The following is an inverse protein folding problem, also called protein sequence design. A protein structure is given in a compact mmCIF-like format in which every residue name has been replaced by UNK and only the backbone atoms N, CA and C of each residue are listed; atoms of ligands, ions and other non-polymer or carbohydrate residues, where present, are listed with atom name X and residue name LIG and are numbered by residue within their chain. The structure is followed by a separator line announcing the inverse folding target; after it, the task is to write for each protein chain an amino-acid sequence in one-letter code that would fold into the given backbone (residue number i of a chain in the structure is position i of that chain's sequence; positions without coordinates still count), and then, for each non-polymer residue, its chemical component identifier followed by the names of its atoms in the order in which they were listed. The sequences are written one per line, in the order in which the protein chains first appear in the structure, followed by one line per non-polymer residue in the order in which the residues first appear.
data_IF_800910345021
#
_entry.id   IF_800910345021
#
_cell.length_a   1.000
_cell.length_b   1.000
_cell.length_c   1.000
_cell.angle_alpha   90.00
_cell.angle_beta   90.00
_cell.angle_gamma   90.00
#
_symmetry.space_group_name_H-M   'P 1'
#
loop_
_entity.id
_entity.type
_entity.pdbx_description
1 polymer ?
#
# COMPACT_ATOMS: atom_id res chain seq x y z
N UNK A 1 9.26 25.17 20.28
CA UNK A 1 9.18 24.58 19.07
C UNK A 1 10.17 24.30 18.34
N UNK A 2 10.51 23.47 17.57
CA UNK A 2 11.65 23.12 17.24
C UNK A 2 11.17 23.07 15.31
N UNK A 3 12.33 24.11 14.69
CA UNK A 3 11.94 23.75 13.07
C UNK A 3 12.64 22.83 12.40
N UNK A 4 11.87 21.88 11.69
CA UNK A 4 12.62 20.90 10.89
C UNK A 4 13.01 21.58 9.37
N UNK A 5 14.08 21.38 8.56
CA UNK A 5 14.30 21.85 7.54
C UNK A 5 14.85 21.10 6.81
N UNK A 6 13.94 20.07 5.31
CA UNK A 6 14.66 19.51 4.77
C UNK A 6 15.31 19.93 3.65
N UNK A 7 16.50 19.25 2.87
CA UNK A 7 17.18 19.58 2.22
C UNK A 7 17.36 21.39 2.55
N UNK A 8 18.27 21.46 3.89
CA UNK A 8 18.53 22.98 4.57
C UNK A 8 19.44 23.65 3.28
N UNK A 9 20.75 22.83 2.45
CA UNK A 9 20.92 23.14 1.18
C UNK A 9 20.65 23.94 0.58
N UNK A 10 19.62 24.03 0.17
CA UNK A 10 18.82 24.65 -0.81
C UNK A 10 18.80 26.09 0.05
N UNK A 11 17.83 26.26 1.30
CA UNK A 11 17.85 27.54 1.89
C UNK A 11 19.50 28.45 1.52
N UNK A 12 20.64 27.45 2.02
CA UNK A 12 21.78 28.34 2.03
C UNK A 12 22.35 28.67 0.78
N UNK A 13 22.24 27.82 -0.50
CA UNK A 13 22.32 28.29 -1.97
C UNK A 13 21.27 29.20 -2.48
N UNK A 14 20.52 29.64 -2.12
CA UNK A 14 19.12 30.43 -2.79
C UNK A 14 19.29 32.12 -3.18
N UNK A 15 20.69 32.53 -2.54
CA UNK A 15 21.52 33.95 -2.87
C UNK A 15 22.61 34.23 -3.84
N UNK A 16 22.48 32.90 -4.59
CA UNK A 16 23.73 32.93 -5.75
C UNK A 16 23.31 34.06 -6.51
N UNK A 17 21.62 33.76 -7.16
CA UNK A 17 21.39 34.67 -8.43
C UNK A 17 20.61 35.71 -7.98
N UNK A 18 20.99 36.92 -8.18
CA UNK A 18 20.63 37.87 -8.18
C UNK A 18 19.58 38.63 -7.59
N UNK A 19 19.51 39.26 -6.18
CA UNK A 19 19.05 40.13 -5.37
C UNK A 19 17.69 39.41 -4.40
N UNK A 20 17.83 38.46 -4.79
CA UNK A 20 16.80 37.38 -3.53
C UNK A 20 17.55 37.89 -2.15
N UNK A 21 16.99 38.10 -1.37
CA UNK A 21 17.03 37.96 0.07
C UNK A 21 17.97 36.61 0.47
N UNK A 22 19.15 36.43 0.91
CA UNK A 22 19.38 35.09 1.35
C UNK A 22 19.01 34.66 2.67
N UNK A 23 18.24 33.43 2.54
CA UNK A 23 17.35 33.22 3.49
C UNK A 23 18.26 32.93 5.20
N UNK A 24 19.73 32.04 4.60
CA UNK A 24 20.69 32.02 5.70
C UNK A 24 21.16 33.16 6.26
N UNK A 25 20.93 34.32 5.31
CA UNK A 25 21.69 35.74 6.60
C UNK A 25 20.42 35.85 7.85
N UNK A 26 19.02 35.41 7.12
CA UNK A 26 17.68 35.49 8.07
C UNK A 26 17.95 35.10 9.50
N UNK A 27 18.75 33.45 9.31
CA UNK A 27 18.75 32.01 9.90
C UNK A 27 19.84 32.25 10.62
N UNK A 28 21.25 33.16 10.22
CA UNK A 28 22.10 32.91 10.92
C UNK A 28 21.93 33.82 12.73
N UNK A 29 21.60 35.20 12.43
CA UNK A 29 21.67 35.68 13.93
C UNK A 29 20.79 35.41 14.91
N UNK A 30 19.21 34.53 14.36
CA UNK A 30 18.61 33.64 15.17
C UNK A 30 19.32 32.36 15.58
N UNK A 31 19.62 31.47 14.88
CA UNK A 31 20.39 30.12 15.72
C UNK A 31 21.72 31.07 16.50
N UNK A 32 22.34 32.13 16.12
CA UNK A 32 22.97 32.21 17.03
C UNK A 32 22.63 32.98 18.38
N UNK A 33 21.73 33.21 18.97
CA UNK A 33 21.30 33.60 19.56
C UNK A 33 20.46 32.65 20.67
N UNK A 34 20.25 31.72 19.78
CA UNK A 34 19.40 30.27 20.58
C UNK A 34 18.35 30.71 20.39
N UNK A 35 17.84 31.45 20.05
CA UNK A 35 16.51 32.30 19.54
C UNK A 35 15.52 31.02 18.77
N UNK A 36 16.39 30.08 17.78
CA UNK A 36 15.39 29.05 16.62
C UNK A 36 16.29 27.89 17.01
N UNK A 37 15.73 27.07 17.55
CA UNK A 37 16.26 25.19 17.79
C UNK A 37 15.61 24.76 16.22
N UNK A 38 16.68 24.50 14.78
CA UNK A 38 16.31 23.92 13.49
C UNK A 38 16.96 22.37 13.69
N UNK A 39 16.71 21.56 13.36
CA UNK A 39 16.79 20.17 12.65
C UNK A 39 17.15 20.39 11.14
N UNK A 40 18.07 20.35 10.76
CA UNK A 40 18.25 20.34 8.62
C UNK A 40 18.45 19.01 8.19
N UNK A 41 18.41 18.69 7.56
CA UNK A 41 18.33 16.79 6.45
C UNK A 41 19.01 17.89 5.08
N UNK A 42 19.98 16.97 5.03
CA UNK A 42 20.67 16.97 3.53
C UNK A 42 21.58 15.84 3.37
N UNK A 43 21.93 15.84 2.11
CA UNK A 43 23.21 14.71 1.61
C UNK A 43 24.55 15.15 2.32
N UNK A 44 25.55 14.05 2.21
CA UNK A 44 27.05 14.66 2.63
C UNK A 44 26.94 15.19 1.57
N UNK A 45 26.92 15.03 0.69
CA UNK A 45 27.74 15.98 -0.40
C UNK A 45 27.36 17.30 -0.25
N UNK A 46 25.88 17.65 -0.68
CA UNK A 46 25.44 19.07 -0.30
C UNK A 46 25.96 19.49 0.88
N UNK A 47 26.40 19.07 2.17
CA UNK A 47 26.75 19.38 3.19
C UNK A 47 28.08 19.74 2.80
N UNK A 48 28.84 19.11 2.58
CA UNK A 48 30.06 19.58 2.10
C UNK A 48 30.20 20.96 0.91
N UNK A 49 29.18 20.67 0.08
CA UNK A 49 29.09 21.92 -0.79
C UNK A 49 29.12 23.61 -0.59
N UNK A 50 27.69 23.15 -0.07
CA UNK A 50 27.10 24.26 0.92
C UNK A 50 27.14 24.65 2.17
N UNK A 51 26.87 24.03 3.32
CA UNK A 51 27.58 23.91 4.76
C UNK A 51 28.88 24.12 5.17
N UNK A 52 29.71 23.28 4.75
CA UNK A 52 31.31 23.61 5.37
C UNK A 52 31.55 24.78 4.96
N UNK A 53 31.28 25.32 3.63
CA UNK A 53 32.07 26.40 2.77
C UNK A 53 31.39 27.86 3.67
N UNK A 54 30.51 27.37 4.18
CA UNK A 54 29.85 28.29 5.14
C UNK A 54 30.59 28.48 6.83
N UNK A 55 31.35 28.96 6.96
CA UNK A 55 32.16 28.93 8.55
C UNK A 55 31.01 29.11 9.55
N UNK A 56 30.35 30.36 9.85
CA UNK A 56 28.96 30.65 10.57
C UNK A 56 27.91 29.51 10.46
N UNK A 57 27.31 28.73 9.55
CA UNK A 57 26.35 27.70 9.69
C UNK A 57 27.19 26.67 10.32
N UNK A 58 28.28 26.35 9.59
CA UNK A 58 29.31 24.63 10.39
C UNK A 58 28.99 25.11 12.08
N UNK A 59 29.61 25.99 12.37
CA UNK A 59 29.71 26.39 13.69
C UNK A 59 28.72 25.81 14.86
N UNK A 60 27.32 26.48 13.80
CA UNK A 60 25.93 26.35 14.41
C UNK A 60 24.99 24.83 14.73
N UNK A 61 25.73 23.91 13.58
CA UNK A 61 25.11 22.43 13.27
C UNK A 61 25.71 21.74 14.13
N UNK A 62 25.20 20.56 14.94
CA UNK A 62 26.30 19.58 15.15
C UNK A 62 25.47 18.18 14.35
N UNK A 63 26.81 17.84 13.49
CA UNK A 63 26.53 16.77 12.57
C UNK A 63 26.08 15.59 12.98
N UNK A 64 24.77 14.94 12.52
CA UNK A 64 24.27 13.64 12.91
C UNK A 64 24.50 12.37 11.90
N UNK A 65 25.09 11.87 11.69
CA UNK A 65 25.15 10.80 10.27
C UNK A 65 24.56 9.66 10.74
N UNK A 66 23.85 9.95 9.73
CA UNK A 66 22.34 8.43 9.59
C UNK A 66 22.88 7.58 8.34
N UNK A 67 23.42 6.73 9.19
CA UNK A 67 23.69 5.17 7.99
C UNK A 67 23.35 4.49 7.64
N UNK A 68 23.07 4.11 6.15
CA UNK A 68 21.72 2.61 5.98
C UNK A 68 21.72 1.46 7.19
N UNK A 69 20.38 0.97 7.60
CA UNK A 69 20.35 -0.07 8.60
C UNK A 69 20.60 -1.16 7.90
N UNK A 70 20.96 -2.18 8.87
CA UNK A 70 20.89 -2.98 8.46
C UNK A 70 19.89 -4.08 7.93
N UNK A 71 19.79 -5.11 7.58
CA UNK A 71 18.60 -5.97 7.01
C UNK A 71 17.61 -6.60 8.26
N UNK A 72 18.10 -6.57 9.32
CA UNK A 72 17.51 -6.98 10.63
C UNK A 72 16.65 -5.79 10.99
N UNK A 73 17.56 -4.54 11.09
CA UNK A 73 16.66 -3.34 11.67
C UNK A 73 15.53 -2.81 10.55
N UNK A 74 16.14 -3.44 9.17
CA UNK A 74 14.84 -2.89 8.11
C UNK A 74 13.57 -4.05 8.45
N UNK A 75 13.88 -5.03 8.67
CA UNK A 75 12.42 -5.83 8.78
C UNK A 75 12.12 -5.66 10.21
N UNK A 76 12.81 -4.87 11.37
CA UNK A 76 11.80 -4.48 12.39
C UNK A 76 10.92 -3.01 11.72
N UNK A 77 11.76 -2.47 11.11
CA UNK A 77 10.94 -1.14 10.46
C UNK A 77 10.01 -1.73 9.63
N UNK A 78 9.84 -2.15 8.60
CA UNK A 78 8.91 -3.15 8.09
C UNK A 78 7.70 -3.71 8.91
N UNK A 79 7.69 -3.78 10.16
CA UNK A 79 6.68 -4.84 11.10
C UNK A 79 6.65 -3.65 11.61
N UNK A 80 6.75 -1.82 11.71
CA UNK A 80 6.16 -1.10 12.29
C UNK A 80 5.58 -0.44 11.44
N UNK A 81 5.50 -0.85 9.96
CA UNK A 81 5.04 -0.02 8.74
C UNK A 81 4.00 -1.18 8.45
N UNK A 82 3.99 -2.01 8.76
CA UNK A 82 3.10 -3.16 8.03
C UNK A 82 1.47 -2.86 8.01
N UNK A 83 1.07 -2.14 9.03
CA UNK A 83 -0.03 -2.16 9.22
C UNK A 83 -0.74 -1.03 8.63
N UNK A 84 0.09 0.10 8.63
CA UNK A 84 -0.35 1.20 7.68
C UNK A 84 -0.57 0.42 6.03
N UNK A 85 0.41 -0.07 5.49
CA UNK A 85 0.49 -0.77 3.94
C UNK A 85 -0.71 -1.53 4.40
N UNK A 86 -1.03 -2.25 4.95
CA UNK A 86 -2.13 -3.23 4.64
C UNK A 86 -3.59 -2.20 4.67
N UNK A 87 -3.59 -1.47 5.80
CA UNK A 87 -4.75 -0.52 5.73
C UNK A 87 -4.72 0.57 4.35
N UNK A 88 -3.77 0.82 3.83
CA UNK A 88 -3.65 1.64 2.66
C UNK A 88 -4.13 1.13 1.26
N UNK A 89 -3.61 -0.46 1.27
CA UNK A 89 -3.46 -1.23 0.04
C UNK A 89 -5.35 -1.88 0.32
N UNK A 90 -5.32 -2.31 1.63
CA UNK A 90 -6.16 -3.19 1.87
C UNK A 90 -6.57 -4.75 1.48
N UNK A 91 -5.39 -4.99 1.66
CA UNK A 91 -4.90 -6.13 1.42
C UNK A 91 -3.66 -6.82 2.78
N UNK A 92 -3.22 -8.06 3.38
CA UNK A 92 -2.56 -8.42 4.11
C UNK A 92 -1.27 -8.96 3.73
N UNK A 93 -0.08 -8.30 4.84
CA UNK A 93 1.03 -8.39 4.32
C UNK A 93 1.50 -10.05 5.14
N UNK A 94 1.97 -10.94 4.67
CA UNK A 94 3.03 -12.05 5.42
C UNK A 94 3.76 -11.97 6.35
N UNK A 95 4.58 -12.16 7.01
CA UNK A 95 5.73 -12.11 8.29
C UNK A 95 7.25 -12.17 6.87
N UNK A 96 6.60 -13.33 6.18
CA UNK A 96 7.82 -14.02 5.19
C UNK A 96 7.95 -13.03 4.40
N UNK A 97 6.81 -12.28 4.00
CA UNK A 97 6.90 -11.40 2.76
C UNK A 97 7.65 -10.00 2.90
N UNK A 98 7.88 -9.52 4.36
CA UNK A 98 8.68 -8.80 4.82
C UNK A 98 9.95 -9.11 4.72
N UNK A 99 10.25 -10.42 5.17
CA UNK A 99 11.69 -10.99 5.77
C UNK A 99 12.30 -10.88 4.17
N UNK A 100 11.66 -11.15 3.22
CA UNK A 100 11.59 -11.50 1.58
C UNK A 100 12.26 -10.31 1.14
N UNK A 101 11.29 -9.32 1.67
CA UNK A 101 11.55 -8.15 0.87
C UNK A 101 12.74 -7.31 1.13
N UNK A 102 12.71 -7.70 2.74
CA UNK A 102 14.14 -6.83 3.25
C UNK A 102 15.75 -7.23 2.69
N UNK A 103 15.93 -9.03 2.25
CA UNK A 103 16.92 -9.56 2.00
C UNK A 103 16.92 -9.45 0.63
N UNK A 104 15.69 -9.66 -0.15
CA UNK A 104 15.80 -9.53 -1.83
C UNK A 104 16.91 -8.20 -2.28
N UNK A 105 15.45 -7.18 -1.72
CA UNK A 105 16.02 -5.81 -2.02
C UNK A 105 17.21 -5.25 -1.74
N UNK A 106 17.50 -6.04 -0.57
CA UNK A 106 19.53 -5.69 -0.16
C UNK A 106 20.55 -6.44 -1.29
N UNK A 107 19.79 -7.68 -1.77
CA UNK A 107 20.87 -8.56 -2.90
C UNK A 107 20.50 -8.41 -4.06
N UNK A 108 19.29 -7.48 -4.89
CA UNK A 108 19.11 -7.25 -6.01
C UNK A 108 18.86 -5.97 -6.53
N UNK A 109 19.63 -5.29 -5.59
CA UNK A 109 18.20 -3.33 -5.90
C UNK A 109 19.68 -3.19 -5.25
N UNK A 110 21.04 -2.71 -6.51
CA UNK A 110 22.12 -1.86 -5.95
C UNK A 110 22.12 -0.74 -5.94
N UNK A 111 20.66 -0.36 -6.86
CA UNK A 111 21.04 1.75 -7.30
C UNK A 111 20.17 2.30 -5.93
N UNK A 112 19.26 1.89 -5.06
CA UNK A 112 19.10 2.53 -3.58
C UNK A 112 19.43 1.78 -2.06
N UNK A 113 19.01 2.35 -1.28
CA UNK A 113 19.23 2.59 -0.12
C UNK A 113 18.09 1.45 0.48
N UNK A 114 18.60 0.56 2.04
CA UNK A 114 17.52 0.38 2.54
C UNK A 114 17.08 1.48 3.72
N UNK A 115 15.88 1.61 4.50
CA UNK A 115 14.68 0.93 4.10
C UNK A 115 13.93 0.77 2.97
N UNK A 116 14.28 2.39 2.14
CA UNK A 116 13.41 2.57 1.06
C UNK A 116 13.24 1.36 -0.06
N UNK A 117 13.79 0.66 -0.40
CA UNK A 117 13.88 -0.44 -1.52
C UNK A 117 13.03 -1.23 -1.39
N UNK A 118 13.31 -1.90 0.28
CA UNK A 118 12.67 -2.86 1.14
C UNK A 118 10.93 -2.10 1.26
N UNK A 119 10.58 -1.27 1.24
CA UNK A 119 9.48 -0.57 1.48
C UNK A 119 8.35 -0.21 -0.12
N UNK A 120 9.65 -0.15 -1.19
CA UNK A 120 8.79 0.18 -2.56
C UNK A 120 8.41 -1.13 -3.04
N UNK A 121 9.03 -2.18 -2.79
CA UNK A 121 8.90 -3.93 -3.04
C UNK A 121 7.57 -3.91 -2.22
N UNK A 122 7.51 -3.70 -1.30
CA UNK A 122 5.95 -4.14 -0.25
C UNK A 122 4.91 -3.38 -0.84
N UNK A 123 5.16 -2.04 -1.18
CA UNK A 123 3.90 -1.19 -1.94
C UNK A 123 3.56 -1.66 -3.13
N UNK A 124 4.98 -2.14 -3.76
CA UNK A 124 4.33 -2.55 -5.35
C UNK A 124 3.93 -3.66 -5.45
N UNK A 125 4.21 -4.95 -4.31
CA UNK A 125 3.14 -6.02 -4.22
C UNK A 125 1.92 -6.09 -3.64
N UNK A 126 1.69 -5.25 -3.01
CA UNK A 126 0.43 -5.19 -2.18
C UNK A 126 -0.59 -4.43 -3.64
N UNK A 127 0.21 -3.35 -4.74
CA UNK A 127 -1.02 -2.48 -5.06
C UNK A 127 -1.24 -3.58 -6.61
N UNK A 128 0.01 -4.52 -6.60
CA UNK A 128 -0.36 -5.46 -7.52
C UNK A 128 -1.51 -6.58 -6.96
N UNK A 129 -1.35 -6.98 -6.04
CA UNK A 129 -2.44 -7.41 -5.05
C UNK A 129 -3.88 -7.08 -5.06
N UNK A 130 -3.57 -5.60 -4.76
CA UNK A 130 -5.01 -5.24 -4.62
C UNK A 130 -5.53 -5.15 -6.28
N UNK A 131 -4.86 -4.64 -6.87
CA UNK A 131 -5.10 -4.47 -8.90
C UNK A 131 -5.94 -6.33 -8.85
N UNK A 132 -5.54 -7.29 -8.83
CA UNK A 132 -5.70 -8.47 -8.75
C UNK A 132 -6.96 -9.03 -8.14
N UNK A 133 -7.26 -8.12 -6.58
CA UNK A 133 -8.52 -8.81 -6.21
C UNK A 133 -9.89 -7.51 -7.15
N UNK A 134 -9.17 -6.47 -7.38
CA UNK A 134 -10.72 -5.39 -7.66
C UNK A 134 -10.66 -5.75 -9.78
N UNK A 135 -9.76 -6.56 -10.35
CA UNK A 135 -9.67 -7.34 -11.89
C UNK A 135 -10.55 -8.59 -11.60
N UNK A 136 -10.83 -8.81 -13.11
CA UNK A 136 -11.68 -9.66 -13.08
C UNK A 136 -10.84 -11.35 -12.94
N UNK A 137 -11.36 -12.50 -11.88
CA UNK A 137 -10.32 -13.19 -12.35
C UNK A 137 -10.17 -13.95 -13.48
N UNK A 138 -9.35 -14.51 -14.11
CA UNK A 138 -8.46 -15.29 -15.23
C UNK A 138 -9.99 -16.17 -15.63
N UNK A 139 -10.34 -17.34 -14.66
CA UNK A 139 -11.20 -18.21 -14.88
C UNK A 139 -12.69 -17.59 -15.63
N UNK A 140 -12.75 -16.55 -15.12
CA UNK A 140 -14.40 -15.58 -15.20
C UNK A 140 -13.47 -15.31 -16.51
N UNK A 141 -12.91 -14.21 -17.12
CA UNK A 141 -12.15 -14.12 -18.15
C UNK A 141 -12.22 -15.12 -19.52
N UNK A 142 -11.83 -16.27 -19.00
CA UNK A 142 -11.78 -17.58 -20.05
C UNK A 142 -13.26 -17.87 -20.37
N UNK A 143 -14.01 -18.01 -19.16
CA UNK A 143 -15.79 -18.04 -19.70
C UNK A 143 -16.25 -17.15 -20.57
N UNK A 144 -16.05 -16.09 -20.07
CA UNK A 144 -16.44 -14.94 -20.96
C UNK A 144 -15.93 -14.87 -22.57
N UNK A 145 -14.93 -15.34 -22.50
CA UNK A 145 -14.47 -15.53 -23.69
C UNK A 145 -14.59 -16.50 -24.78
N UNK A 146 -14.87 -17.34 -24.17
CA UNK A 146 -15.70 -18.96 -24.73
C UNK A 146 -17.25 -18.38 -24.94
N UNK A 147 -17.95 -17.97 -24.22
CA UNK A 147 -19.40 -17.71 -24.68
C UNK A 147 -19.12 -16.38 -25.74
N UNK A 148 -18.56 -15.67 -26.05
CA UNK A 148 -18.50 -14.89 -27.07
C UNK A 148 -18.09 -15.44 -28.34
N UNK A 149 -17.36 -16.43 -28.18
CA UNK A 149 -16.52 -17.31 -29.34
C UNK A 149 -18.05 -18.08 -30.00
N UNK A 150 -18.45 -18.70 -28.54
CA UNK A 150 -19.66 -19.60 -29.49
C UNK A 150 -21.42 -18.76 -29.79
N UNK A 151 -20.92 -17.37 -28.97
CA UNK A 151 -22.51 -16.36 -29.92
C UNK A 151 -21.67 -16.10 -31.42
N UNK A 152 -20.48 -15.98 -31.40
CA UNK A 152 -20.25 -15.25 -32.76
C UNK A 152 -20.31 -16.36 -33.89
N UNK A 153 -20.23 -17.88 -33.59
CA UNK A 153 -20.51 -18.98 -33.87
C UNK A 153 -21.80 -19.08 -34.26
N UNK A 154 -22.95 -19.21 -33.26
CA UNK A 154 -23.97 -19.26 -33.51
C UNK A 154 -25.13 -17.99 -34.65
N UNK A 155 -24.01 -16.94 -34.45
CA UNK A 155 -24.30 -15.93 -35.31
C UNK A 155 -24.41 -16.48 -36.97
N UNK A 156 -23.13 -16.98 -36.63
CA UNK A 156 -22.31 -17.10 -38.34
C UNK A 156 -23.06 -18.55 -39.00
N UNK A 157 -23.65 -19.63 -38.14
CA UNK A 157 -24.12 -21.27 -38.46
C UNK A 157 -25.82 -20.73 -38.64
N UNK A 158 -26.66 -19.33 -38.18
CA UNK A 158 -27.93 -18.63 -38.22
C UNK A 158 -28.44 -18.15 -39.61
N UNK A 159 -27.13 -18.05 -40.36
CA UNK A 159 -27.23 -17.90 -41.68
C UNK A 159 -27.04 -18.62 -42.86
N UNK A 160 -27.15 -20.14 -42.39
CA UNK A 160 -26.55 -21.48 -43.39
C UNK A 160 -27.95 -22.05 -43.22
N UNK A 161 -29.09 -22.22 -44.13
CA UNK A 161 -30.22 -22.46 -43.52
C UNK A 161 -30.64 -24.40 -43.72
N UNK A 162 -28.53 -25.13 -43.25
CA UNK A 162 -28.33 -26.44 -43.66
C UNK A 162 -28.95 -27.37 -42.30
N UNK A 163 -29.34 -28.54 -42.67
CA UNK A 163 -29.96 -29.21 -41.89
C UNK A 163 -28.81 -29.71 -40.49
N UNK A 164 -27.53 -30.05 -40.69
CA UNK A 164 -26.34 -30.11 -40.02
C UNK A 164 -26.15 -28.69 -39.25
N UNK A 165 -26.49 -27.46 -39.58
CA UNK A 165 -25.57 -26.37 -38.96
C UNK A 165 -27.37 -25.90 -37.97
N UNK A 166 -28.61 -26.79 -38.08
CA UNK A 166 -28.93 -26.60 -36.77
C UNK A 166 -28.91 -27.61 -36.22
N UNK A 167 -28.24 -29.04 -36.28
CA UNK A 167 -28.03 -29.79 -35.60
C UNK A 167 -26.75 -29.60 -34.49
N UNK A 168 -25.72 -28.49 -34.85
CA UNK A 168 -24.73 -27.40 -34.10
C UNK A 168 -25.48 -26.72 -33.68
N UNK A 169 -26.25 -25.88 -33.98
CA UNK A 169 -26.78 -24.55 -33.19
C UNK A 169 -27.48 -24.97 -31.77
N UNK A 170 -28.08 -25.98 -31.94
CA UNK A 170 -28.72 -27.04 -30.97
C UNK A 170 -27.37 -27.15 -29.57
N UNK A 171 -26.72 -28.10 -30.42
CA UNK A 171 -25.64 -28.05 -29.51
C UNK A 171 -24.97 -26.98 -28.53
N UNK A 172 -24.19 -26.18 -29.41
CA UNK A 172 -24.02 -24.75 -28.65
C UNK A 172 -24.84 -24.21 -28.02
N UNK A 173 -26.25 -24.07 -28.19
CA UNK A 173 -27.44 -23.46 -27.22
C UNK A 173 -27.31 -24.35 -25.71
N UNK A 174 -26.96 -25.85 -26.08
CA UNK A 174 -26.65 -26.45 -24.77
C UNK A 174 -25.25 -25.80 -23.56
N UNK A 175 -24.12 -25.92 -24.52
CA UNK A 175 -22.99 -25.30 -24.05
C UNK A 175 -22.93 -24.37 -23.89
N UNK A 176 -24.00 -22.85 -24.06
CA UNK A 176 -23.78 -21.84 -23.86
C UNK A 176 -24.41 -21.36 -22.27
N UNK A 177 -25.97 -22.26 -22.53
CA UNK A 177 -26.38 -22.57 -21.20
C UNK A 177 -25.49 -23.12 -20.42
N UNK A 178 -24.90 -24.22 -20.07
CA UNK A 178 -24.00 -24.54 -19.42
C UNK A 178 -23.11 -23.59 -18.98
N UNK A 179 -22.36 -22.81 -19.58
CA UNK A 179 -21.31 -21.97 -19.45
C UNK A 179 -21.49 -20.50 -18.54
N UNK A 180 -23.29 -20.37 -19.09
CA UNK A 180 -23.76 -18.99 -18.24
C UNK A 180 -23.95 -19.02 -16.54
N UNK A 181 -24.55 -20.54 -16.76
CA UNK A 181 -24.41 -20.92 -15.23
C UNK A 181 -23.60 -21.00 -14.69
N UNK A 182 -22.71 -21.73 -15.05
CA UNK A 182 -21.01 -21.50 -14.65
C UNK A 182 -20.57 -20.20 -14.39
N UNK A 183 -20.62 -18.90 -15.34
CA UNK A 183 -20.69 -17.96 -15.13
C UNK A 183 -21.08 -17.01 -13.78
N UNK A 184 -22.59 -17.62 -13.62
CA UNK A 184 -23.37 -16.78 -13.09
C UNK A 184 -22.87 -17.25 -11.47
N UNK A 185 -22.52 -18.70 -11.17
CA UNK A 185 -21.75 -18.83 -9.98
C UNK A 185 -20.70 -18.21 -9.55
N UNK A 186 -19.89 -18.54 -10.33
CA UNK A 186 -18.11 -17.62 -9.90
C UNK A 186 -18.51 -16.06 -9.97
N UNK A 187 -19.24 -15.37 -10.61
CA UNK A 187 -18.97 -13.99 -10.95
C UNK A 187 -19.87 -13.87 -9.45
N UNK A 188 -21.26 -14.25 -9.12
CA UNK A 188 -21.83 -13.94 -7.70
C UNK A 188 -20.71 -14.50 -6.59
N UNK A 189 -19.68 -15.43 -6.41
CA UNK A 189 -18.99 -15.88 -5.68
C UNK A 189 -17.88 -14.76 -5.57
N UNK A 190 -17.80 -14.37 -6.48
CA UNK A 190 -16.40 -13.28 -7.03
C UNK A 190 -16.94 -11.55 -6.26
N UNK A 191 -18.04 -11.73 -6.28
CA UNK A 191 -18.53 -10.45 -5.91
C UNK A 191 -18.64 -11.00 -4.70
N UNK A 192 -19.17 -11.65 -4.15
CA UNK A 192 -19.65 -12.29 -2.40
C UNK A 192 -17.71 -12.00 -1.73
N UNK A 193 -16.98 -12.29 -2.37
CA UNK A 193 -15.68 -12.66 -1.75
C UNK A 193 -14.96 -10.98 -1.80
N UNK A 194 -14.94 -9.74 -3.19
CA UNK A 194 -14.69 -8.85 -2.96
C UNK A 194 -15.57 -7.66 -2.01
N UNK A 195 -16.66 -8.10 -1.61
CA UNK A 195 -17.35 -7.22 -0.80
C UNK A 195 -17.27 -7.83 0.87
N UNK A 196 -16.86 -9.03 0.78
CA UNK A 196 -16.19 -9.04 2.53
C UNK A 196 -15.09 -8.80 2.65
N UNK A 197 -13.31 -8.43 1.33
CA UNK A 197 -12.55 -7.70 1.33
C UNK A 197 -13.09 -6.28 1.63
N UNK A 198 -13.80 -5.46 0.72
CA UNK A 198 -14.27 -4.31 0.76
C UNK A 198 -14.48 -3.88 2.11
N UNK A 199 -15.65 -4.77 2.78
CA UNK A 199 -15.82 -4.19 4.24
C UNK A 199 -14.91 -4.67 5.33
N UNK A 200 -13.48 -5.24 5.02
CA UNK A 200 -12.81 -5.74 6.04
C UNK A 200 -11.75 -4.20 6.17
N UNK A 201 -11.52 -3.75 4.72
CA UNK A 201 -10.63 -2.39 4.02
C UNK A 201 -11.55 -1.11 5.38
N UNK A 202 -12.66 -1.33 5.01
CA UNK A 202 -13.50 0.27 4.95
C UNK A 202 -13.32 0.00 6.83
N UNK A 203 -13.45 -1.20 7.55
CA UNK A 203 -13.08 -0.84 8.85
C UNK A 203 -12.02 -0.84 9.21
N UNK A 204 -11.06 -1.54 9.18
CA UNK A 204 -9.81 -0.79 8.98
C UNK A 204 -9.27 0.71 8.86
N UNK A 205 -9.99 1.16 7.95
CA UNK A 205 -9.84 2.64 7.47
C UNK A 205 -10.26 3.51 8.35
N UNK A 206 -11.64 2.93 9.13
CA UNK A 206 -12.57 3.96 10.39
C UNK A 206 -11.69 3.51 11.39
N UNK A 207 -10.69 2.58 11.72
CA UNK A 207 -10.02 2.39 12.85
C UNK A 207 -8.95 3.85 12.66
N UNK A 208 -7.90 3.64 11.96
CA UNK A 208 -6.90 4.37 11.68
C UNK A 208 -8.00 5.65 11.72
N UNK A 209 -8.91 6.37 11.01
CA UNK A 209 -9.02 7.46 11.62
C UNK A 209 -9.62 7.91 12.64
N UNK A 210 -10.25 6.82 13.90
CA UNK A 210 -10.19 7.09 14.98
C UNK A 210 -8.58 7.16 15.86
N UNK A 211 -8.11 6.37 15.61
CA UNK A 211 -6.62 6.45 16.24
C UNK A 211 -5.77 7.70 16.21
N UNK A 212 -5.88 8.35 14.51
CA UNK A 212 -5.36 9.77 14.59
C UNK A 212 -6.20 10.87 15.26
N UNK A 213 -7.59 11.28 15.33
CA UNK A 213 -8.45 11.90 16.12
C UNK A 213 -8.05 11.66 17.61
N UNK A 214 -7.93 10.49 18.20
CA UNK A 214 -7.32 10.02 19.63
C UNK A 214 -5.87 10.97 19.90
N UNK A 215 -5.20 10.64 18.76
CA UNK A 215 -3.61 11.23 18.75
C UNK A 215 -4.01 13.06 19.18
N UNK A 216 -4.64 13.43 17.96
CA UNK A 216 -5.02 14.79 18.17
C UNK A 216 -5.87 15.22 19.66
N UNK A 217 -6.45 14.92 19.75
CA UNK A 217 -7.26 14.93 21.31
C UNK A 217 -6.41 14.73 22.42
N UNK A 218 -5.41 13.53 22.19
CA UNK A 218 -4.25 13.88 23.77
C UNK A 218 -3.08 15.01 23.19
N UNK A 219 -3.05 15.29 22.51
CA UNK A 219 -2.02 16.81 21.48
C UNK A 219 -2.66 18.05 22.32
N UNK A 220 -3.81 17.88 22.45
CA UNK A 220 -4.66 19.41 22.52
C UNK A 220 -5.13 19.05 23.94
N UNK A 221 -4.82 18.34 24.81
CA UNK A 221 -4.81 18.08 26.48
C UNK A 221 -6.27 17.89 26.49
N UNK A 222 -7.18 17.55 25.39
CA UNK A 222 -8.94 16.98 25.59
C UNK A 222 -8.79 15.34 26.26
N UNK A 223 -8.16 15.12 27.36
CA UNK A 223 -8.25 13.50 27.75
C UNK A 223 -9.39 12.57 27.64
N UNK A 224 -10.92 13.68 27.92
CA UNK A 224 -12.26 13.16 27.96
C UNK A 224 -12.34 12.59 26.63
N UNK A 225 -12.48 13.33 25.87
CA UNK A 225 -12.44 13.05 24.29
C UNK A 225 -11.96 12.10 23.47
N UNK A 226 -10.50 12.05 24.20
CA UNK A 226 -9.71 10.78 23.64
C UNK A 226 -10.31 9.81 24.47
N UNK A 227 -10.44 9.52 25.78
CA UNK A 227 -10.91 8.01 26.19
C UNK A 227 -12.58 7.47 25.73
N UNK A 228 -13.15 8.86 25.90
CA UNK A 228 -14.66 8.17 24.99
C UNK A 228 -14.37 7.43 23.31
N UNK A 229 -13.37 7.91 22.39
CA UNK A 229 -12.95 7.34 21.09
C UNK A 229 -11.89 5.93 21.90
N UNK A 230 -11.35 6.07 22.22
CA UNK A 230 -10.33 4.63 22.63
C UNK A 230 -11.16 4.07 23.63
N UNK A 231 -11.98 4.37 24.40
CA UNK A 231 -12.71 2.72 25.02
C UNK A 231 -14.19 2.42 24.54
N UNK A 232 -14.67 3.60 23.60
CA UNK A 232 -15.85 3.44 23.44
C UNK A 232 -15.58 3.13 21.47
N UNK A 233 -15.65 4.04 20.68
CA UNK A 233 -15.16 3.90 19.40
C UNK A 233 -14.12 3.01 19.08
N UNK A 234 -13.45 2.83 19.06
CA UNK A 234 -11.76 1.79 19.13
C UNK A 234 -12.36 0.37 19.10
N UNK A 235 -12.47 0.28 20.50
CA UNK A 235 -13.06 -1.00 21.02
C UNK A 235 -14.08 -1.75 19.96
N UNK A 236 -14.89 -1.10 19.88
CA UNK A 236 -16.56 -1.63 19.15
C UNK A 236 -15.85 -1.81 17.80
N UNK A 237 -15.40 -0.69 17.07
CA UNK A 237 -14.76 -0.98 15.76
C UNK A 237 -13.44 -2.55 15.97
N UNK A 238 -12.29 -2.57 17.09
CA UNK A 238 -12.00 -4.02 16.82
C UNK A 238 -12.57 -5.45 17.23
N UNK A 239 -13.91 -4.93 17.91
CA UNK A 239 -14.36 -6.35 18.08
C UNK A 239 -15.61 -6.52 16.66
N UNK A 240 -16.12 -5.70 15.78
CA UNK A 240 -16.52 -5.58 14.52
C UNK A 240 -15.42 -6.31 13.64
N UNK A 241 -14.05 -6.04 13.54
CA UNK A 241 -13.39 -6.50 12.58
C UNK A 241 -12.61 -8.04 13.61
N UNK A 242 -12.91 -8.26 14.56
CA UNK A 242 -12.53 -9.42 14.96
C UNK A 242 -13.40 -10.97 14.48
N UNK A 243 -14.37 -10.37 14.62
CA UNK A 243 -15.87 -10.65 14.31
C UNK A 243 -15.93 -11.71 12.97
N UNK A 244 -15.62 -9.95 12.37
CA UNK A 244 -15.60 -10.34 10.30
C UNK A 244 -14.23 -11.35 10.03
N UNK A 245 -13.16 -10.81 10.70
CA UNK A 245 -12.14 -11.99 10.33
C UNK A 245 -12.57 -13.29 10.31
N UNK A 246 -13.15 -13.48 12.05
CA UNK A 246 -13.63 -15.13 12.32
C UNK A 246 -14.34 -15.53 11.21
N UNK A 247 -15.39 -14.80 10.51
CA UNK A 247 -16.39 -15.36 9.92
C UNK A 247 -15.58 -15.86 8.51
N UNK A 248 -14.96 -14.94 7.88
CA UNK A 248 -13.93 -15.26 6.61
C UNK A 248 -13.10 -16.50 7.23
N UNK A 249 -11.87 -16.24 7.52
CA UNK A 249 -11.60 -17.76 8.19
C UNK A 249 -11.87 -18.94 8.77
N UNK A 250 -13.42 -18.81 9.25
CA UNK A 250 -14.42 -19.96 9.71
C UNK A 250 -14.58 -20.46 7.23
N UNK A 251 -14.96 -19.75 6.63
CA UNK A 251 -15.06 -19.91 5.59
C UNK A 251 -13.97 -20.74 4.60
N UNK A 252 -13.13 -20.32 5.06
CA UNK A 252 -11.66 -20.72 4.41
C UNK A 252 -11.02 -21.87 4.44
N UNK A 253 -11.34 -21.97 6.45
CA UNK A 253 -11.32 -23.22 6.77
C UNK A 253 -12.11 -24.40 6.25
N UNK A 254 -13.20 -24.40 5.95
CA UNK A 254 -14.11 -24.99 5.22
C UNK A 254 -13.79 -25.48 3.57
N UNK A 255 -13.41 -24.93 2.99
CA UNK A 255 -13.29 -25.20 1.44
C UNK A 255 -12.06 -23.90 1.27
N UNK A 256 -10.67 -24.67 1.29
CA UNK A 256 -9.25 -24.00 1.19
C UNK A 256 -8.87 -23.67 -0.35
N UNK A 257 -9.57 -24.70 -1.23
CA UNK A 257 -9.71 -24.40 -2.73
C UNK A 257 -10.75 -23.97 -3.41
N UNK A 258 -11.65 -23.21 -2.63
CA UNK A 258 -12.63 -22.24 -4.07
C UNK A 258 -12.45 -21.13 -3.99
N UNK A 259 -11.59 -20.91 -2.85
CA UNK A 259 -11.17 -18.76 -3.12
C UNK A 259 -10.85 -18.48 -4.60
N UNK A 260 -11.77 -17.41 -5.13
CA UNK A 260 -11.15 -16.90 -6.44
C UNK A 260 -9.99 -16.04 -6.39
N UNK A 261 -9.79 -15.29 -4.98
CA UNK A 261 -8.98 -14.23 -4.35
C UNK A 261 -8.02 -14.13 -3.46
N UNK A 262 -6.73 -13.86 -3.89
CA UNK A 262 -5.62 -13.96 -2.66
C UNK A 262 -6.14 -12.60 -2.43
N UNK A 263 -5.62 -12.70 -0.38
CA UNK A 263 -6.27 -12.06 0.46
C UNK A 263 -4.12 -11.26 0.65
N UNK A 264 -3.46 -11.98 0.91
CA UNK A 264 -1.97 -11.96 1.38
C UNK A 264 -0.78 -12.34 0.92
N UNK A 265 0.21 -10.81 0.38
CA UNK A 265 0.94 -10.90 -0.25
C UNK A 265 1.86 -11.80 0.30
N UNK A 266 2.69 -12.50 -0.09
CA UNK A 266 3.54 -13.88 -0.16
C UNK A 266 4.99 -13.22 -0.39
N UNK A 267 5.77 -14.21 0.15
CA UNK A 267 7.30 -14.13 -0.73
C UNK A 267 7.59 -14.03 -1.78
N UNK A 268 6.45 -14.98 -2.64
CA UNK A 268 6.27 -15.57 -4.12
C UNK A 268 6.17 -13.82 -5.06
N UNK A 269 5.49 -13.38 -4.39
CA UNK A 269 4.53 -12.07 -4.81
C UNK A 269 5.64 -10.92 -4.96
N UNK A 270 7.01 -10.80 -3.44
CA UNK A 270 8.25 -10.04 -3.47
C UNK A 270 8.91 -10.54 -4.81
N UNK A 271 9.16 -12.37 -5.28
CA UNK A 271 10.10 -12.09 -6.08
C UNK A 271 9.57 -12.29 -7.38
N UNK A 272 8.61 -12.07 -7.83
CA UNK A 272 8.48 -11.92 -8.94
C UNK A 272 8.45 -10.75 -9.29
#
# INVERSE_FOLDING_TARGET
IVLFIDEIHTVVGAGATGGAMDASNLLKPMLARGELRCIGATTISEHRQHIEKDPALERRFQQVLINEPSVEDTISILRGLKERYEVHHGVRISDSALISAAILSHRYIAERFLPDKAIDLIDESASKLKMEITSKPQELDEIDRKIIKLQMEQLSLKREDDISSKEKINKIKQELEQLDKKQEVLTNQWKGEQQSINMLSEIKEDIEKVQIQIEQAKRNYDLNTAAELEYGTLSLLQSRLSEKEEIIHGRKNNNPQQSLLREEVTENDIAE
#
